data_IF_498514867111
#
_entry.id   IF_498514867111
#
_cell.length_a   1.000
_cell.length_b   1.000
_cell.length_c   1.000
_cell.angle_alpha   90.00
_cell.angle_beta   90.00
_cell.angle_gamma   90.00
#
_symmetry.space_group_name_H-M   'P 1'
#
loop_
_entity.id
_entity.type
_entity.pdbx_description
1 polymer ?
#
# COMPACT_ATOMS: atom_id res chain seq x y z
N UNK A 1 26.43 -42.93 -22.40
CA UNK A 1 25.17 -43.36 -21.20
C UNK A 1 26.35 -42.93 -19.93
N UNK A 2 26.12 -42.13 -19.20
CA UNK A 2 25.10 -41.01 -18.90
C UNK A 2 25.59 -39.61 -18.54
N UNK A 3 24.56 -38.95 -18.66
CA UNK A 3 24.80 -37.74 -18.16
C UNK A 3 24.69 -37.50 -16.96
N UNK A 4 25.13 -36.65 -16.17
CA UNK A 4 24.58 -35.98 -14.73
C UNK A 4 24.83 -34.41 -14.40
N UNK A 5 24.01 -33.40 -14.96
CA UNK A 5 24.31 -32.25 -14.58
C UNK A 5 23.63 -31.95 -12.90
N UNK A 6 24.63 -31.53 -12.06
CA UNK A 6 23.90 -30.18 -11.19
C UNK A 6 24.83 -29.79 -10.16
N UNK A 7 25.58 -28.72 -9.92
CA UNK A 7 26.20 -28.45 -9.06
C UNK A 7 27.02 -26.24 -9.00
N UNK A 8 25.76 -25.71 -9.16
CA UNK A 8 26.43 -24.76 -8.55
C UNK A 8 24.75 -23.88 -7.77
N UNK A 9 24.39 -24.67 -6.94
CA UNK A 9 23.38 -23.67 -6.11
C UNK A 9 24.44 -23.52 -4.79
N UNK A 10 24.78 -22.37 -4.41
CA UNK A 10 25.56 -22.04 -3.28
C UNK A 10 24.71 -21.97 -2.14
N UNK A 11 24.72 -23.04 -1.67
CA UNK A 11 24.52 -23.19 -0.21
C UNK A 11 26.46 -22.65 0.75
N UNK A 12 26.20 -21.69 1.37
CA UNK A 12 26.70 -21.00 2.48
C UNK A 12 26.15 -21.39 3.60
N UNK A 13 26.37 -21.76 4.90
CA UNK A 13 26.28 -22.55 6.38
C UNK A 13 25.98 -20.82 6.76
N UNK A 14 24.99 -20.66 7.72
CA UNK A 14 24.09 -19.82 8.18
C UNK A 14 23.49 -18.18 7.58
N UNK A 15 22.64 -18.83 6.90
CA UNK A 15 21.35 -18.07 6.51
C UNK A 15 20.44 -17.93 8.01
N UNK A 16 20.39 -17.16 8.60
CA UNK A 16 19.48 -16.87 9.96
C UNK A 16 18.15 -17.15 9.50
N UNK A 17 17.33 -18.39 9.79
CA UNK A 17 16.02 -18.49 9.30
C UNK A 17 15.80 -17.46 9.14
N UNK A 18 15.34 -16.63 7.86
CA UNK A 18 14.35 -15.31 7.46
C UNK A 18 13.60 -15.79 8.11
N UNK A 19 13.36 -14.66 9.39
CA UNK A 19 12.30 -14.36 10.50
C UNK A 19 11.17 -15.12 9.74
N UNK A 20 10.11 -15.97 10.77
CA UNK A 20 9.13 -16.49 9.92
C UNK A 20 8.07 -15.54 9.75
N UNK A 21 7.63 -14.98 8.78
CA UNK A 21 6.56 -14.10 8.79
C UNK A 21 5.66 -14.72 10.08
N UNK A 22 4.79 -13.73 10.90
CA UNK A 22 4.16 -14.47 11.56
C UNK A 22 2.93 -15.17 10.96
N UNK A 23 2.53 -16.43 11.53
CA UNK A 23 1.83 -17.29 10.46
C UNK A 23 0.43 -16.47 10.76
N UNK A 24 -0.49 -16.00 10.06
CA UNK A 24 -1.64 -15.40 10.28
C UNK A 24 -2.13 -15.73 11.71
N UNK A 25 -2.04 -15.54 12.57
CA UNK A 25 -2.90 -16.39 13.55
C UNK A 25 -4.64 -16.07 13.19
N UNK A 26 -5.24 -16.70 13.02
CA UNK A 26 -6.28 -17.03 12.37
C UNK A 26 -6.96 -15.81 12.79
N UNK A 27 -7.15 -14.68 12.14
CA UNK A 27 -8.22 -12.99 12.28
C UNK A 27 -9.00 -14.19 12.14
N UNK A 28 -10.28 -13.72 13.27
CA UNK A 28 -11.40 -14.11 13.61
C UNK A 28 -12.13 -13.61 12.41
N UNK A 29 -12.82 -14.78 11.98
CA UNK A 29 -14.09 -14.66 10.31
C UNK A 29 -14.51 -13.21 11.05
N UNK A 30 -14.56 -12.52 9.69
CA UNK A 30 -15.33 -11.25 9.95
C UNK A 30 -16.39 -11.22 10.70
N UNK A 31 -16.89 -10.62 11.66
CA UNK A 31 -18.39 -11.00 12.50
C UNK A 31 -19.46 -10.23 11.75
N UNK A 32 -18.61 -9.22 10.92
CA UNK A 32 -19.84 -8.29 10.22
C UNK A 32 -20.86 -9.22 9.60
N UNK A 33 -22.20 -9.28 10.14
CA UNK A 33 -23.25 -9.60 9.00
C UNK A 33 -23.16 -7.97 8.63
N UNK A 34 -23.44 -7.82 7.62
CA UNK A 34 -24.04 -6.19 6.68
C UNK A 34 -25.08 -5.99 7.04
N UNK A 35 -24.99 -5.20 8.02
CA UNK A 35 -26.61 -4.88 8.86
C UNK A 35 -27.12 -3.42 7.94
N UNK A 36 -26.79 -3.32 7.08
CA UNK A 36 -27.07 -1.93 6.22
C UNK A 36 -25.50 -1.56 6.20
N UNK A 37 -25.68 -0.13 4.81
CA UNK A 37 -24.57 0.70 4.53
C UNK A 37 -23.98 1.55 5.64
N UNK A 38 -22.84 1.62 6.08
CA UNK A 38 -22.59 2.55 7.03
C UNK A 38 -22.03 3.61 6.31
N UNK A 39 -22.61 4.64 6.45
CA UNK A 39 -22.10 5.92 5.82
C UNK A 39 -21.35 6.78 6.37
N UNK A 40 -20.38 7.23 5.71
CA UNK A 40 -19.23 8.01 5.86
C UNK A 40 -19.32 9.37 5.32
N UNK A 41 -19.74 10.95 5.40
CA UNK A 41 -19.84 11.44 4.52
C UNK A 41 -18.98 12.86 4.75
N UNK A 42 -18.73 13.72 4.01
CA UNK A 42 -17.68 14.58 4.32
C UNK A 42 -16.69 14.82 3.26
N UNK A 43 -16.24 15.77 3.48
CA UNK A 43 -15.02 16.90 2.74
C UNK A 43 -13.68 16.82 3.25
N UNK A 44 -12.76 16.01 2.67
CA UNK A 44 -11.14 16.46 3.42
C UNK A 44 -10.76 17.53 2.62
N UNK A 45 -10.32 18.36 2.89
CA UNK A 45 -9.53 19.84 2.48
C UNK A 45 -8.09 20.10 3.14
N UNK A 46 -7.29 20.57 2.25
CA UNK A 46 -5.72 21.15 2.78
C UNK A 46 -5.88 22.35 2.93
N UNK A 47 -5.55 22.65 4.46
CA UNK A 47 -5.21 23.66 5.07
C UNK A 47 -4.06 24.26 4.57
N UNK A 48 -3.84 25.51 4.43
CA UNK A 48 -2.35 26.45 3.81
C UNK A 48 -2.12 26.45 2.31
N UNK A 49 -1.16 26.29 2.48
CA UNK A 49 -0.47 26.65 0.74
C UNK A 49 0.17 25.51 0.49
N UNK A 50 -0.05 24.63 -0.58
CA UNK A 50 0.07 23.38 -0.85
C UNK A 50 1.55 23.50 -1.17
N UNK A 51 2.93 22.79 -0.39
CA UNK A 51 3.79 22.55 -1.37
C UNK A 51 4.25 22.45 -2.49
N UNK A 52 5.06 22.65 -3.34
CA UNK A 52 5.62 22.91 -4.30
C UNK A 52 5.49 21.43 -5.18
N UNK A 53 4.96 20.95 -6.51
CA UNK A 53 4.92 19.83 -6.64
C UNK A 53 6.19 19.03 -7.25
N UNK A 54 6.65 18.13 -6.85
CA UNK A 54 8.10 17.42 -7.55
C UNK A 54 8.41 16.35 -8.74
N UNK A 55 8.98 16.94 -9.25
CA UNK A 55 9.21 15.79 -10.45
C UNK A 55 9.37 14.26 -9.78
N UNK A 56 8.59 13.43 -10.77
CA UNK A 56 8.73 12.03 -10.49
C UNK A 56 9.68 11.15 -10.78
N UNK A 57 10.69 10.68 -9.97
CA UNK A 57 12.30 10.64 -10.56
C UNK A 57 11.53 8.64 -11.25
N UNK A 58 12.08 9.06 -12.10
CA UNK A 58 12.15 7.56 -13.29
C UNK A 58 13.89 7.61 -13.92
N UNK A 59 14.62 7.68 -13.27
CA UNK A 59 16.20 7.84 -13.65
C UNK A 59 16.79 6.46 -13.14
N UNK A 60 16.16 5.73 -12.29
CA UNK A 60 16.45 4.59 -12.36
C UNK A 60 16.04 3.61 -13.28
N UNK A 61 15.60 3.66 -14.37
CA UNK A 61 15.46 2.55 -15.72
C UNK A 61 15.54 3.24 -16.60
N UNK A 62 16.34 2.85 -17.39
CA UNK A 62 16.82 3.53 -18.53
C UNK A 62 15.41 3.61 -19.91
N UNK A 63 14.75 3.00 -19.42
CA UNK A 63 13.44 2.35 -20.91
C UNK A 63 12.19 3.11 -20.22
N UNK A 64 12.26 3.57 -19.09
CA UNK A 64 11.19 4.59 -18.26
C UNK A 64 11.49 5.82 -18.57
N UNK A 65 10.79 6.49 -19.68
CA UNK A 65 10.67 7.56 -20.47
C UNK A 65 9.45 7.96 -19.90
N UNK A 66 10.08 9.14 -19.18
CA UNK A 66 8.33 10.02 -18.11
C UNK A 66 7.53 10.41 -19.53
N UNK A 67 6.41 9.65 -19.13
CA UNK A 67 5.13 10.64 -20.07
C UNK A 67 4.71 12.10 -19.59
N UNK A 68 3.95 13.12 -20.23
CA UNK A 68 3.15 13.97 -19.68
C UNK A 68 2.59 13.77 -18.38
N UNK A 69 3.05 14.74 -17.43
CA UNK A 69 2.60 14.80 -15.93
C UNK A 69 3.54 13.74 -15.45
N UNK A 70 4.71 13.92 -15.76
CA UNK A 70 5.49 13.20 -14.73
C UNK A 70 5.89 13.89 -12.94
N UNK A 71 5.10 14.05 -12.67
CA UNK A 71 5.26 14.94 -11.11
C UNK A 71 4.68 13.46 -10.24
N UNK A 72 5.17 13.91 -8.82
CA UNK A 72 4.66 13.38 -7.74
C UNK A 72 3.36 13.01 -7.80
N UNK A 73 2.87 12.39 -7.49
CA UNK A 73 1.12 12.53 -6.28
C UNK A 73 1.40 12.29 -5.47
N UNK A 74 2.37 12.56 -4.60
CA UNK A 74 2.29 12.38 -3.11
C UNK A 74 1.34 13.25 -2.33
N UNK A 75 1.13 14.41 -3.04
CA UNK A 75 0.26 15.51 -2.20
C UNK A 75 -0.40 16.65 -3.60
N UNK A 76 -1.75 15.80 -4.04
CA UNK A 76 -2.42 16.27 -4.86
C UNK A 76 -3.41 17.54 -4.45
N UNK A 77 -3.41 18.27 -4.25
CA UNK A 77 -4.61 19.51 -3.97
C UNK A 77 -5.45 20.27 -5.12
N UNK A 78 -6.52 19.99 -5.50
CA UNK A 78 -7.54 20.57 -6.46
C UNK A 78 -7.54 21.98 -6.20
N UNK A 79 -8.21 22.79 -6.81
CA UNK A 79 -8.39 24.38 -6.65
C UNK A 79 -9.75 24.79 -5.64
N UNK A 80 -10.27 23.56 -5.05
CA UNK A 80 -11.52 23.86 -4.14
C UNK A 80 -10.08 23.77 -2.52
N UNK A 81 -9.20 23.29 -3.30
CA UNK A 81 -8.37 22.96 -1.79
C UNK A 81 -8.57 21.10 -1.25
N UNK A 82 -9.00 20.76 -2.06
CA UNK A 82 -9.71 19.35 -2.26
C UNK A 82 -8.57 18.79 -2.35
N UNK A 83 -8.49 17.06 -1.65
CA UNK A 83 -7.17 16.16 -1.96
C UNK A 83 -7.75 15.12 -2.66
N UNK A 84 -6.81 15.29 -3.79
CA UNK A 84 -7.20 13.55 -4.91
C UNK A 84 -6.43 12.26 -4.07
N UNK A 85 -6.94 10.93 -4.01
CA UNK A 85 -6.24 10.17 -3.33
C UNK A 85 -6.44 9.91 -2.16
N UNK A 86 -7.57 10.10 -1.05
CA UNK A 86 -8.00 9.72 -0.34
C UNK A 86 -8.27 9.13 0.39
N UNK A 87 -7.56 8.04 1.70
CA UNK A 87 -7.88 6.86 2.27
C UNK A 87 -8.32 7.11 3.72
N UNK A 88 -9.32 6.24 3.71
CA UNK A 88 -9.96 6.35 5.37
C UNK A 88 -10.13 5.40 6.42
N UNK A 89 -9.58 5.18 7.36
CA UNK A 89 -9.57 4.09 8.11
C UNK A 89 -10.63 4.68 9.34
N UNK A 90 -11.34 4.10 9.63
CA UNK A 90 -12.25 3.79 10.79
C UNK A 90 -11.28 3.09 11.67
N UNK A 91 -10.55 3.70 13.09
CA UNK A 91 -9.98 2.42 13.76
C UNK A 91 -10.69 1.99 15.04
N UNK A 92 -11.83 2.62 15.44
CA UNK A 92 -12.68 2.51 16.71
C UNK A 92 -14.50 3.08 16.45
N UNK A 93 -15.41 3.21 17.39
CA UNK A 93 -16.20 3.25 17.43
C UNK A 93 -18.06 2.52 16.59
N UNK A 94 -16.84 1.20 16.58
CA UNK A 94 -17.67 0.11 15.49
C UNK A 94 -17.72 -1.13 16.45
N UNK A 95 -17.94 -1.02 18.24
CA UNK A 95 -18.27 -1.91 18.92
C UNK A 95 -16.95 -3.46 18.54
N UNK A 96 -17.55 -4.44 18.82
CA UNK A 96 -16.72 -5.34 18.69
C UNK A 96 -16.43 -6.49 17.48
N UNK A 97 -16.61 -5.22 16.52
CA UNK A 97 -16.63 -6.24 15.22
C UNK A 97 -14.92 -6.06 14.55
N UNK A 98 -14.90 -7.38 13.50
CA UNK A 98 -13.72 -7.29 13.20
C UNK A 98 -13.90 -6.86 11.26
N UNK A 99 -13.21 -6.08 10.90
CA UNK A 99 -13.40 -6.14 9.59
C UNK A 99 -12.37 -6.21 8.68
N UNK A 100 -12.69 -7.15 7.57
CA UNK A 100 -11.05 -7.47 6.96
C UNK A 100 -10.24 -6.29 6.41
N UNK A 101 -8.94 -5.84 6.25
CA UNK A 101 -8.54 -5.10 5.77
C UNK A 101 -8.94 -4.38 3.87
N UNK A 102 -9.35 -3.45 3.86
CA UNK A 102 -9.52 -2.86 2.45
C UNK A 102 -8.62 -3.48 1.52
#
# INVERSE_FOLDING_TARGET
MAIVLAGACGGGPDQPAGSAAPAASGAAAPTDTADGPGIVAGTITFEGTPPPVRPLRMDSDPLCVPGPGAVSELLVVGPDHGLKNVFVYVKDGLGARTYATP
#
